data_IF_355454336393
#
_entry.id   IF_355454336393
#
_cell.length_a   1.000
_cell.length_b   1.000
_cell.length_c   1.000
_cell.angle_alpha   90.00
_cell.angle_beta   90.00
_cell.angle_gamma   90.00
#
_symmetry.space_group_name_H-M   'P 1'
#
loop_
_entity.id
_entity.type
_entity.pdbx_description
1 polymer ?
#
# COMPACT_ATOMS: atom_id res chain seq x y z
N UNK A 1 -15.68 18.72 -8.83
CA UNK A 1 -16.58 17.35 -8.58
C UNK A 1 -16.35 16.78 -10.41
N UNK A 2 -16.32 15.64 -10.67
CA UNK A 2 -15.97 14.79 -11.85
C UNK A 2 -17.18 14.92 -12.19
N UNK A 3 -17.73 14.89 -13.39
CA UNK A 3 -18.96 13.91 -13.93
C UNK A 3 -18.45 12.60 -14.19
N UNK A 4 -19.85 11.61 -14.23
CA UNK A 4 -19.25 10.48 -14.94
C UNK A 4 -18.75 10.03 -16.00
N UNK A 5 -19.07 10.88 -17.35
CA UNK A 5 -18.93 11.01 -18.21
C UNK A 5 -17.33 11.10 -18.49
N UNK A 6 -16.70 12.07 -18.05
CA UNK A 6 -15.58 12.30 -17.46
C UNK A 6 -14.75 11.54 -16.88
N UNK A 7 -14.93 10.85 -15.85
CA UNK A 7 -14.60 9.87 -15.10
C UNK A 7 -14.61 8.33 -16.05
N UNK A 8 -15.50 8.43 -16.76
CA UNK A 8 -14.92 6.86 -17.46
C UNK A 8 -14.12 7.43 -18.77
N UNK A 9 -13.76 8.55 -19.41
CA UNK A 9 -13.22 8.89 -20.63
C UNK A 9 -11.48 8.63 -19.88
N UNK A 10 -11.71 9.24 -18.33
CA UNK A 10 -10.43 9.49 -18.03
C UNK A 10 -10.27 8.23 -17.43
N UNK A 11 -10.84 7.24 -16.92
CA UNK A 11 -10.24 5.66 -16.41
C UNK A 11 -9.83 5.18 -17.59
N UNK A 12 -10.50 5.26 -18.96
CA UNK A 12 -10.26 4.57 -20.38
C UNK A 12 -8.90 4.92 -20.62
N UNK A 13 -8.91 6.43 -20.70
CA UNK A 13 -7.16 7.06 -20.97
C UNK A 13 -6.16 6.11 -19.98
N UNK A 14 -6.44 6.35 -18.37
CA UNK A 14 -5.73 5.50 -18.11
C UNK A 14 -5.15 4.33 -17.89
N UNK A 15 -6.24 3.57 -18.54
CA UNK A 15 -5.84 1.99 -19.10
C UNK A 15 -4.93 2.18 -20.37
N UNK A 16 -4.86 3.29 -20.87
CA UNK A 16 -4.02 3.49 -21.95
C UNK A 16 -5.28 2.40 -23.63
N UNK A 17 -6.65 2.61 -23.16
CA UNK A 17 -7.21 2.34 -23.78
C UNK A 17 -7.94 3.27 -25.00
N UNK A 18 -8.01 2.84 -26.17
CA UNK A 18 -8.46 3.54 -27.37
C UNK A 18 -10.20 3.66 -27.20
N UNK A 19 -11.75 4.41 -27.73
CA UNK A 19 -12.59 3.91 -27.81
C UNK A 19 -13.01 2.93 -28.23
N UNK A 20 -11.93 2.45 -29.15
CA UNK A 20 -12.77 0.85 -30.36
C UNK A 20 -12.38 0.09 -29.25
N UNK A 21 -11.00 -0.01 -28.66
CA UNK A 21 -10.90 -0.93 -27.74
C UNK A 21 -11.58 -0.92 -26.71
N UNK A 22 -12.05 -0.36 -25.91
CA UNK A 22 -12.83 -0.37 -24.39
C UNK A 22 -14.31 -1.20 -25.19
N UNK A 23 -14.57 -0.53 -26.45
CA UNK A 23 -16.33 -1.13 -26.95
C UNK A 23 -15.51 -2.77 -27.14
N UNK A 24 -14.60 -2.91 -27.69
CA UNK A 24 -14.52 -4.07 -28.25
C UNK A 24 -14.42 -5.14 -26.70
N UNK A 25 -14.06 -5.04 -25.74
CA UNK A 25 -13.76 -5.73 -24.41
C UNK A 25 -15.24 -5.10 -23.71
N UNK A 26 -15.95 -4.61 -24.05
CA UNK A 26 -17.37 -4.08 -23.31
C UNK A 26 -18.56 -5.21 -24.80
N UNK A 27 -17.73 -5.75 -25.61
CA UNK A 27 -19.00 -6.38 -26.64
C UNK A 27 -19.99 -5.03 -26.98
N UNK A 28 -19.68 -4.11 -27.55
CA UNK A 28 -20.41 -3.13 -27.77
C UNK A 28 -20.17 -2.04 -28.47
N UNK A 29 -21.04 -1.63 -29.42
CA UNK A 29 -20.49 -0.16 -30.42
C UNK A 29 -19.94 0.68 -30.02
N UNK A 30 -18.37 1.36 -30.35
CA UNK A 30 -17.95 2.20 -30.40
C UNK A 30 -18.74 3.60 -30.04
N UNK A 31 -19.49 3.64 -30.92
CA UNK A 31 -20.39 4.82 -30.56
C UNK A 31 -20.95 4.64 -29.52
N UNK A 32 -21.61 3.96 -28.85
CA UNK A 32 -22.07 4.20 -27.24
C UNK A 32 -21.22 4.69 -26.36
N UNK A 33 -19.61 3.91 -26.64
CA UNK A 33 -18.85 4.78 -25.70
C UNK A 33 -18.19 5.78 -25.87
N UNK A 34 -18.19 6.18 -27.13
CA UNK A 34 -18.33 7.85 -27.60
C UNK A 34 -19.35 8.51 -26.81
N UNK A 35 -20.59 7.88 -27.00
CA UNK A 35 -21.92 8.87 -26.57
C UNK A 35 -21.51 9.08 -24.89
N UNK A 36 -21.20 8.40 -24.36
CA UNK A 36 -21.19 8.10 -22.62
C UNK A 36 -20.23 8.55 -22.45
N UNK A 37 -18.90 8.99 -23.38
CA UNK A 37 -17.68 10.07 -22.77
C UNK A 37 -18.18 11.76 -23.19
N UNK A 38 -19.04 11.64 -24.19
CA UNK A 38 -19.54 13.47 -24.38
C UNK A 38 -20.88 13.57 -23.36
N UNK A 39 -21.14 12.43 -22.79
CA UNK A 39 -22.41 12.53 -21.78
C UNK A 39 -23.99 12.94 -22.83
N UNK A 40 -23.82 12.16 -24.05
CA UNK A 40 -25.16 12.15 -24.63
C UNK A 40 -25.75 11.00 -23.99
N UNK A 41 -25.18 9.81 -23.57
CA UNK A 41 -25.94 9.04 -23.20
C UNK A 41 -25.37 8.57 -21.77
N UNK A 42 -26.26 7.75 -20.66
CA UNK A 42 -25.24 7.20 -19.59
C UNK A 42 -26.06 6.15 -19.70
N UNK A 43 -24.85 4.98 -19.97
CA UNK A 43 -24.54 3.64 -19.90
C UNK A 43 -24.96 3.13 -18.40
N UNK A 44 -26.30 1.72 -18.60
CA UNK A 44 -27.67 1.08 -18.12
C UNK A 44 -26.58 0.42 -16.47
N UNK A 45 -27.11 -0.47 -15.93
CA UNK A 45 -26.32 -0.80 -14.93
C UNK A 45 -25.43 -2.56 -14.88
N UNK A 46 -25.62 -2.56 -16.04
CA UNK A 46 -25.32 -3.82 -16.58
C UNK A 46 -23.59 -3.49 -17.05
N UNK A 47 -23.50 -2.46 -18.34
CA UNK A 47 -22.54 -1.84 -18.89
C UNK A 47 -21.62 -1.10 -17.52
N UNK A 48 -22.53 -0.61 -16.90
CA UNK A 48 -21.85 0.31 -15.50
C UNK A 48 -21.22 -0.95 -14.72
N UNK A 49 -21.82 -2.15 -13.95
CA UNK A 49 -21.05 -3.06 -13.97
C UNK A 49 -19.95 -3.24 -14.66
N UNK A 50 -20.06 -4.21 -16.02
CA UNK A 50 -18.55 -4.50 -16.51
C UNK A 50 -17.63 -3.49 -16.48
N UNK A 51 -17.83 -2.52 -16.70
CA UNK A 51 -16.94 -1.23 -16.59
C UNK A 51 -16.68 -1.17 -15.30
N UNK A 52 -16.99 -1.22 -14.14
CA UNK A 52 -16.30 -1.38 -13.05
C UNK A 52 -15.53 -2.47 -12.75
N UNK A 53 -15.74 -3.82 -13.09
CA UNK A 53 -15.04 -4.92 -13.29
C UNK A 53 -13.74 -4.95 -14.04
N UNK A 54 -14.17 -4.12 -15.43
CA UNK A 54 -12.63 -3.93 -16.16
C UNK A 54 -11.81 -3.20 -15.24
N UNK A 55 -12.16 -2.26 -14.54
CA UNK A 55 -11.31 -0.66 -13.88
C UNK A 55 -11.05 -1.48 -12.54
N UNK A 56 -11.54 -2.32 -11.89
CA UNK A 56 -11.40 -3.11 -11.12
C UNK A 56 -11.64 -1.92 -9.75
N UNK A 57 -12.88 -1.17 -10.20
CA UNK A 57 -13.82 0.05 -9.16
C UNK A 57 -14.98 -0.68 -8.64
N UNK A 58 -15.55 -0.12 -7.49
CA UNK A 58 -17.35 -0.14 -7.70
C UNK A 58 -17.90 0.65 -8.56
N UNK A 59 -19.50 0.32 -8.38
CA UNK A 59 -19.98 1.19 -9.00
C UNK A 59 -20.21 2.62 -8.61
N UNK A 60 -20.64 1.82 -7.39
CA UNK A 60 -20.70 3.28 -6.74
C UNK A 60 -19.52 4.39 -6.49
N UNK A 61 -18.46 4.05 -6.70
CA UNK A 61 -17.53 4.92 -6.59
C UNK A 61 -17.35 6.29 -7.95
N UNK A 62 -17.91 5.14 -9.33
CA UNK A 62 -17.94 5.57 -10.26
C UNK A 62 -19.41 6.50 -10.52
N UNK A 63 -19.94 6.36 -9.73
CA UNK A 63 -21.55 7.43 -9.94
C UNK A 63 -21.29 8.59 -8.48
N UNK A 64 -20.29 8.45 -7.78
CA UNK A 64 -20.42 9.23 -6.75
C UNK A 64 -19.34 10.66 -7.50
N UNK A 65 -19.90 11.38 -7.67
CA UNK A 65 -19.04 13.19 -7.93
C UNK A 65 -17.92 13.26 -7.13
N UNK A 66 -18.44 13.00 -6.20
CA UNK A 66 -16.84 13.39 -4.89
C UNK A 66 -15.88 12.55 -4.68
N UNK A 67 -16.13 11.43 -5.18
CA UNK A 67 -15.22 10.11 -5.32
C UNK A 67 -14.21 10.24 -6.45
N UNK A 68 -13.03 10.56 -5.74
CA UNK A 68 -11.48 10.58 -6.57
C UNK A 68 -11.11 8.73 -6.73
N UNK A 69 -11.63 8.39 -8.05
CA UNK A 69 -11.05 7.08 -8.72
C UNK A 69 -10.45 6.74 -8.58
N UNK A 70 -8.69 7.81 -9.09
CA UNK A 70 -8.03 7.62 -9.07
C UNK A 70 -6.88 7.25 -7.96
N UNK A 71 -7.85 7.90 -6.59
CA UNK A 71 -6.85 7.65 -5.50
C UNK A 71 -7.74 6.26 -5.24
N UNK A 72 -8.63 5.78 -5.00
CA UNK A 72 -9.08 4.70 -4.80
C UNK A 72 -8.35 3.56 -5.87
N UNK A 73 -8.01 3.47 -7.30
CA UNK A 73 -6.95 2.70 -7.99
C UNK A 73 -5.61 2.63 -7.63
N UNK A 74 -5.14 4.38 -7.27
CA UNK A 74 -3.40 4.25 -6.44
C UNK A 74 -3.43 3.46 -5.00
N UNK A 75 -4.15 3.38 -4.48
CA UNK A 75 -4.78 2.25 -2.93
C UNK A 75 -4.54 1.12 -3.21
N UNK A 76 -5.61 0.70 -4.30
CA UNK A 76 -5.03 -0.67 -4.86
C UNK A 76 -4.07 -1.28 -5.07
N UNK A 77 -3.54 -0.55 -6.02
CA UNK A 77 -2.07 -0.55 -6.27
C UNK A 77 -1.02 -0.50 -5.12
N UNK A 78 -0.90 0.11 -4.48
CA UNK A 78 -0.46 0.29 -3.27
C UNK A 78 -0.30 -0.89 -2.60
N UNK A 79 -1.69 -1.39 -1.80
CA UNK A 79 -2.25 -2.68 -1.63
C UNK A 79 -1.16 -3.97 -1.74
N UNK A 80 -1.81 -4.05 -3.39
CA UNK A 80 -0.83 -5.36 -4.40
C UNK A 80 0.55 -5.27 -3.66
N UNK A 81 1.45 -3.59 -3.93
CA UNK A 81 2.82 -3.79 -3.44
C UNK A 81 2.79 -4.47 -1.94
N UNK A 82 2.25 -4.03 -0.96
CA UNK A 82 2.02 -4.16 0.23
C UNK A 82 2.35 -5.39 0.75
N UNK A 83 1.60 -5.85 0.08
CA UNK A 83 1.39 -7.55 0.27
C UNK A 83 2.44 -8.63 -0.71
N UNK A 84 3.08 -8.26 -1.49
CA UNK A 84 4.94 -8.11 -2.10
C UNK A 84 5.67 -8.21 -0.97
N UNK A 85 5.89 -7.09 -0.23
CA UNK A 85 6.57 -6.52 0.60
C UNK A 85 6.42 -7.57 1.77
N UNK A 86 5.76 -7.59 2.33
CA UNK A 86 5.04 -8.34 3.70
C UNK A 86 5.60 -9.79 3.30
N UNK A 87 5.21 -10.78 1.80
CA UNK A 87 5.84 -11.49 1.62
C UNK A 87 7.44 -11.78 1.49
N UNK A 88 8.23 -11.01 0.68
CA UNK A 88 9.53 -10.61 0.68
C UNK A 88 9.86 -10.64 1.98
N UNK A 89 9.69 -9.63 2.99
CA UNK A 89 10.13 -9.37 3.80
C UNK A 89 10.12 -10.77 5.11
N UNK A 90 9.18 -11.38 4.78
CA UNK A 90 9.12 -13.04 5.65
C UNK A 90 9.78 -13.90 5.13
N UNK A 91 10.39 -13.69 3.58
CA UNK A 91 11.21 -14.66 2.78
C UNK A 91 12.52 -14.21 3.55
N UNK A 92 12.92 -12.88 3.44
CA UNK A 92 13.86 -12.52 4.07
C UNK A 92 14.70 -13.06 5.50
N UNK A 93 13.61 -12.63 6.70
CA UNK A 93 13.72 -13.10 7.44
C UNK A 93 13.96 -14.40 7.82
N UNK A 94 13.26 -15.47 7.20
CA UNK A 94 13.28 -16.55 7.14
C UNK A 94 15.10 -17.15 6.50
N UNK A 95 15.50 -16.49 5.61
CA UNK A 95 16.92 -17.24 4.57
C UNK A 95 17.31 -16.67 5.67
N UNK A 96 17.90 -15.20 6.38
CA UNK A 96 18.59 -14.95 7.66
C UNK A 96 18.60 -15.84 8.78
N UNK A 97 17.39 -16.13 9.29
CA UNK A 97 17.46 -17.25 10.08
C UNK A 97 18.52 -18.66 9.89
N UNK A 98 18.01 -18.79 8.67
CA UNK A 98 19.04 -20.34 8.01
C UNK A 98 20.14 -20.35 8.25
N UNK A 99 20.68 -18.88 7.59
CA UNK A 99 22.39 -18.75 7.73
C UNK A 99 22.95 -18.55 8.59
N UNK A 100 22.20 -18.08 10.03
CA UNK A 100 22.63 -18.20 10.70
C UNK A 100 23.13 -19.29 12.01
N UNK A 101 21.93 -20.23 11.41
CA UNK A 101 22.15 -21.64 12.22
C UNK A 101 22.79 -22.48 11.59
N UNK A 102 23.84 -21.87 10.57
CA UNK A 102 24.70 -23.12 9.63
C UNK A 102 25.96 -22.38 10.57
N UNK A 103 26.55 -21.42 10.81
CA UNK A 103 27.24 -20.91 11.52
C UNK A 103 27.72 -21.34 13.20
N UNK A 104 26.86 -22.33 13.62
CA UNK A 104 27.55 -23.16 15.30
C UNK A 104 27.46 -21.70 16.28
N UNK A 105 27.26 -20.57 16.14
CA UNK A 105 27.12 -20.17 16.89
C UNK A 105 25.90 -19.90 18.07
N UNK A 106 25.50 -20.36 19.52
CA UNK A 106 24.46 -20.03 20.22
C UNK A 106 23.05 -20.18 19.76
N UNK A 107 22.35 -21.23 19.45
CA UNK A 107 20.69 -21.01 19.20
C UNK A 107 19.76 -19.92 19.99
N UNK A 108 20.03 -19.50 20.85
CA UNK A 108 19.68 -18.26 21.72
C UNK A 108 19.66 -17.23 20.72
N UNK A 109 21.16 -16.66 20.21
CA UNK A 109 20.89 -15.32 19.06
C UNK A 109 20.41 -15.35 17.88
N UNK A 110 19.94 -16.45 17.30
CA UNK A 110 19.51 -16.83 15.79
C UNK A 110 18.08 -16.49 15.90
N UNK A 111 17.27 -16.28 16.90
CA UNK A 111 15.89 -16.60 17.06
C UNK A 111 15.86 -14.83 17.89
N UNK A 112 16.55 -14.26 18.43
CA UNK A 112 16.09 -13.27 19.15
C UNK A 112 16.17 -12.21 18.45
N UNK A 113 17.21 -11.58 17.48
CA UNK A 113 17.44 -10.08 16.61
C UNK A 113 16.53 -10.08 15.78
N UNK A 114 16.85 -11.30 14.89
CA UNK A 114 15.91 -10.97 13.43
C UNK A 114 14.81 -11.64 13.60
N UNK A 115 14.17 -12.40 14.51
CA UNK A 115 12.98 -12.94 14.85
C UNK A 115 12.48 -11.81 15.54
N UNK A 116 12.72 -11.40 16.55
CA UNK A 116 12.19 -9.89 17.16
C UNK A 116 11.88 -8.93 16.49
N UNK A 117 12.28 -8.31 15.30
CA UNK A 117 12.46 -7.04 14.45
C UNK A 117 11.44 -7.66 13.99
N UNK A 118 11.52 -9.24 13.45
CA UNK A 118 10.15 -9.38 12.15
C UNK A 118 8.89 -9.73 12.93
N UNK A 119 9.17 -9.74 14.12
CA UNK A 119 7.71 -9.66 15.36
C UNK A 119 7.46 -8.50 15.30
N UNK A 120 8.15 -7.34 15.80
CA UNK A 120 7.83 -5.74 15.85
C UNK A 120 7.50 -5.15 14.78
N UNK A 121 8.10 -5.32 13.45
CA UNK A 121 7.21 -5.01 12.31
C UNK A 121 6.03 -5.87 11.96
N UNK A 122 6.16 -6.61 12.20
CA UNK A 122 4.62 -7.66 11.49
C UNK A 122 3.20 -7.15 12.55
N UNK A 123 3.75 -6.74 14.26
CA UNK A 123 2.41 -6.36 14.64
C UNK A 123 2.26 -4.78 14.29
N UNK A 124 3.11 -3.98 14.02
CA UNK A 124 2.89 -2.90 13.64
C UNK A 124 2.10 -2.80 12.10
N UNK A 125 2.30 -3.18 11.12
CA UNK A 125 1.80 -3.39 9.78
C UNK A 125 0.39 -4.17 10.07
N UNK A 126 0.60 -5.44 11.04
CA UNK A 126 -0.57 -6.00 11.51
C UNK A 126 -1.74 -4.83 11.68
N UNK A 127 -1.87 -3.98 12.96
CA UNK A 127 -2.40 -2.97 13.41
C UNK A 127 -3.14 -2.03 12.12
N UNK A 128 -1.99 -1.55 11.51
CA UNK A 128 -2.19 -0.70 10.05
C UNK A 128 -3.36 -1.44 9.29
N UNK A 129 -2.90 -2.83 9.17
CA UNK A 129 -4.12 -3.50 7.97
C UNK A 129 -4.94 -3.25 8.43
N UNK A 130 -5.45 -3.91 10.21
CA UNK A 130 -6.59 -4.01 10.92
C UNK A 130 -7.44 -2.67 10.83
N UNK A 131 -6.62 -1.36 10.97
CA UNK A 131 -7.52 -0.26 10.91
C UNK A 131 -7.87 -0.04 9.07
N UNK A 132 -7.47 -0.23 8.71
CA UNK A 132 -7.18 -0.27 6.64
C UNK A 132 -8.53 -0.89 6.74
N UNK A 133 -8.68 -2.04 7.19
CA UNK A 133 -9.97 -2.79 7.20
C UNK A 133 -11.04 -2.74 7.96
N UNK A 134 -10.90 -2.23 9.28
CA UNK A 134 -11.90 -2.03 9.40
C UNK A 134 -12.59 -0.18 9.04
N UNK A 135 -12.07 0.02 8.97
CA UNK A 135 -11.91 1.69 8.19
C UNK A 135 -11.97 2.46 9.72
N UNK A 136 -11.70 1.88 10.87
CA UNK A 136 -11.33 2.67 12.20
C UNK A 136 -9.54 3.02 12.04
N UNK A 137 -9.84 4.72 12.24
CA UNK A 137 -8.15 5.36 12.17
C UNK A 137 -8.30 5.85 13.69
N UNK A 138 -8.87 5.72 14.55
CA UNK A 138 -8.77 6.21 16.28
C UNK A 138 -7.27 5.90 16.24
N UNK A 139 -6.92 4.48 16.14
CA UNK A 139 -5.07 4.68 16.50
C UNK A 139 -4.30 5.30 16.08
N UNK A 140 -4.75 6.48 15.03
CA UNK A 140 -3.87 7.49 14.21
C UNK A 140 -3.36 8.60 14.90
N UNK A 141 -2.33 8.97 15.28
CA UNK A 141 -2.33 10.26 15.89
C UNK A 141 -2.35 11.55 15.19
N UNK A 142 -3.68 12.07 15.92
CA UNK A 142 -4.27 13.47 15.37
C UNK A 142 -5.34 13.04 14.46
N UNK A 143 -5.62 11.75 14.45
CA UNK A 143 -7.24 11.72 13.73
C UNK A 143 -8.28 12.30 14.68
N UNK A 144 -8.73 13.17 13.67
CA UNK A 144 -10.10 13.78 14.27
C UNK A 144 -11.42 13.52 13.51
N UNK A 145 -12.42 12.53 14.38
CA UNK A 145 -13.84 11.88 14.24
C UNK A 145 -14.53 13.27 13.24
N UNK A 146 -14.43 14.35 13.75
CA UNK A 146 -15.25 15.68 13.49
C UNK A 146 -14.58 16.23 11.80
N UNK A 147 -13.43 15.53 11.32
CA UNK A 147 -13.02 16.27 10.23
C UNK A 147 -13.61 15.03 9.09
N UNK A 148 -13.93 15.77 7.49
CA UNK A 148 -14.13 14.97 6.39
C UNK A 148 -12.43 14.46 5.77
N UNK A 149 -12.62 12.94 5.54
CA UNK A 149 -11.24 12.38 4.90
C UNK A 149 -11.57 12.43 3.77
N UNK A 150 -10.73 12.45 3.25
CA UNK A 150 -10.88 11.19 1.77
C UNK A 150 -10.24 9.91 1.99
N UNK A 151 -10.72 8.93 2.58
CA UNK A 151 -10.70 7.62 2.73
C UNK A 151 -9.48 6.75 1.61
N UNK A 152 -9.93 6.71 0.41
CA UNK A 152 -9.08 6.46 0.09
C UNK A 152 -7.14 6.87 -0.04
N UNK A 153 -7.08 8.22 -0.26
CA UNK A 153 -5.93 8.84 0.23
C UNK A 153 -5.28 8.34 1.39
N UNK A 154 -6.30 8.85 2.25
CA UNK A 154 -5.79 7.90 3.96
C UNK A 154 -5.25 6.77 3.87
N UNK A 155 -6.34 5.66 3.37
CA UNK A 155 -5.29 4.47 3.17
C UNK A 155 -4.51 3.92 2.17
N UNK A 156 -4.21 5.37 0.51
CA UNK A 156 -3.24 5.05 0.90
C UNK A 156 -1.82 5.50 1.29
N UNK A 157 -1.88 6.74 2.19
CA UNK A 157 -0.79 7.21 2.90
C UNK A 157 -0.39 6.23 3.90
N UNK A 158 -1.26 5.34 4.57
CA UNK A 158 -0.99 4.65 5.42
C UNK A 158 -0.42 3.00 4.74
N UNK A 159 -1.13 2.95 3.88
CA UNK A 159 0.08 1.34 3.06
C UNK A 159 1.40 2.26 2.47
N UNK A 160 1.56 3.63 2.70
CA UNK A 160 2.72 3.95 1.90
C UNK A 160 3.73 3.99 3.45
N UNK A 161 3.18 3.89 4.20
CA UNK A 161 3.72 4.20 5.84
C UNK A 161 4.60 2.66 5.87
N UNK A 162 3.30 1.58 5.75
CA UNK A 162 3.62 0.30 5.91
C UNK A 162 4.77 -0.34 5.19
N UNK A 163 4.40 0.26 3.59
CA UNK A 163 5.89 0.01 2.58
C UNK A 163 7.17 0.37 2.91
N UNK A 164 7.27 1.24 3.83
CA UNK A 164 9.01 2.18 4.12
C UNK A 164 8.85 1.58 5.49
N UNK A 165 7.98 1.40 6.57
CA UNK A 165 8.59 0.32 7.66
C UNK A 165 9.44 -1.06 7.44
N UNK A 166 8.74 -1.65 5.99
CA UNK A 166 8.71 -3.52 5.54
C UNK A 166 10.34 -2.87 4.87
N UNK A 167 10.18 -1.82 3.98
CA UNK A 167 11.56 -1.33 3.30
C UNK A 167 12.91 -1.64 4.36
N UNK A 168 12.53 -0.42 5.48
CA UNK A 168 13.60 -0.48 6.46
C UNK A 168 14.01 -1.57 7.60
N UNK A 169 13.05 -2.43 7.36
CA UNK A 169 13.08 -3.77 8.65
C UNK A 169 14.18 -4.58 7.24
N UNK A 170 13.67 -4.72 6.03
CA UNK A 170 14.77 -5.31 5.08
C UNK A 170 16.04 -4.80 4.86
N UNK A 171 16.44 -3.92 5.31
CA UNK A 171 17.19 -3.03 4.86
C UNK A 171 18.15 -3.88 6.49
N UNK A 172 17.51 -3.27 7.38
CA UNK A 172 18.10 -3.69 9.16
C UNK A 172 19.00 -4.96 9.01
N UNK A 173 17.29 -5.89 8.41
CA UNK A 173 18.07 -7.56 8.30
C UNK A 173 18.89 -7.66 7.21
N UNK A 174 18.95 -7.20 6.34
CA UNK A 174 20.24 -7.13 5.52
C UNK A 174 21.70 -6.64 6.21
N UNK A 175 21.86 -5.20 6.64
CA UNK A 175 23.39 -4.87 7.19
C UNK A 175 23.31 -5.77 8.16
N UNK A 176 22.22 -6.70 8.93
CA UNK A 176 22.36 -7.63 10.15
C UNK A 176 22.89 -8.25 9.25
N UNK A 177 22.63 -9.23 8.87
CA UNK A 177 23.14 -10.28 8.09
C UNK A 177 25.05 -10.21 7.15
N UNK A 178 25.37 -8.87 6.84
CA UNK A 178 26.73 -8.29 6.04
C UNK A 178 27.49 -8.43 7.72
N UNK A 179 27.34 -7.79 8.51
CA UNK A 179 27.97 -7.74 9.99
C UNK A 179 27.92 -9.41 9.61
N UNK A 180 27.44 -10.39 10.14
CA UNK A 180 27.56 -11.58 10.35
C UNK A 180 28.40 -11.97 10.02
N UNK A 181 28.46 -11.96 8.38
CA UNK A 181 29.42 -12.76 7.12
C UNK A 181 30.74 -11.88 7.72
N UNK A 182 30.97 -10.94 8.35
CA UNK A 182 32.30 -10.14 7.92
C UNK A 182 33.14 -10.46 9.67
N UNK A 183 32.17 -10.10 9.96
CA UNK A 183 32.85 -10.44 11.85
C UNK A 183 32.74 -12.00 12.38
N UNK A 184 31.76 -12.49 12.05
CA UNK A 184 31.26 -14.33 12.64
C UNK A 184 30.67 -13.68 13.69
N UNK A 185 30.79 -12.99 14.49
CA UNK A 185 30.21 -12.28 15.69
C UNK A 185 29.32 -10.97 15.55
N UNK A 186 28.46 -11.01 16.04
CA UNK A 186 27.62 -9.51 16.09
C UNK A 186 28.14 -9.14 17.31
N UNK A 187 28.35 -7.77 17.57
CA UNK A 187 28.59 -7.61 18.91
C UNK A 187 27.57 -7.07 18.91
N UNK A 188 26.94 -7.04 20.40
CA UNK A 188 25.82 -7.09 21.19
C UNK A 188 25.25 -5.39 21.31
N UNK A 189 26.27 -4.44 20.63
CA UNK A 189 26.47 -3.21 20.60
C UNK A 189 25.78 -2.54 19.10
N UNK A 190 26.49 -3.21 18.64
CA UNK A 190 26.29 -2.86 16.95
C UNK A 190 24.75 -3.59 16.77
N UNK A 191 24.64 -4.89 17.14
CA UNK A 191 22.54 -4.99 17.10
C UNK A 191 22.05 -4.19 17.86
N UNK A 192 22.08 -3.65 18.81
CA UNK A 192 21.31 -2.48 19.68
C UNK A 192 21.59 -0.83 18.96
N UNK A 193 22.50 -0.79 18.56
CA UNK A 193 23.19 0.75 17.47
C UNK A 193 21.81 0.31 16.04
N UNK A 194 21.74 -0.90 15.08
CA UNK A 194 20.77 -1.41 14.49
C UNK A 194 19.38 -1.22 14.86
N UNK A 195 18.81 -1.47 16.04
CA UNK A 195 17.61 -1.39 15.97
C UNK A 195 17.07 -0.03 16.48
N UNK A 196 18.06 0.41 17.38
CA UNK A 196 17.69 1.98 17.61
C UNK A 196 17.77 3.05 16.11
N UNK A 197 18.36 2.55 15.34
CA UNK A 197 18.40 3.07 13.72
C UNK A 197 17.12 2.64 13.19
N UNK A 198 16.72 1.52 13.07
CA UNK A 198 15.42 0.89 12.80
C UNK A 198 14.27 1.77 13.29
N UNK A 199 14.09 2.00 14.45
CA UNK A 199 12.95 2.74 15.05
C UNK A 199 13.26 4.20 14.37
N UNK A 200 14.26 5.39 14.39
CA UNK A 200 14.48 6.37 14.12
C UNK A 200 14.19 6.31 13.02
N UNK A 201 14.64 5.58 11.93
CA UNK A 201 14.10 5.24 10.26
C UNK A 201 12.52 5.29 10.10
N UNK A 202 11.66 4.64 11.27
CA UNK A 202 10.38 4.07 10.92
C UNK A 202 9.78 5.52 11.32
N UNK A 203 9.80 6.39 13.16
CA UNK A 203 9.86 7.69 13.29
C UNK A 203 9.75 8.58 11.99
N UNK A 204 10.86 9.04 11.43
CA UNK A 204 11.48 9.59 10.56
C UNK A 204 10.07 9.53 8.92
N UNK A 205 10.14 8.26 8.53
CA UNK A 205 9.32 8.18 7.71
C UNK A 205 7.62 8.28 7.95
N UNK A 206 7.28 8.11 8.96
CA UNK A 206 6.14 8.51 9.61
C UNK A 206 5.89 9.65 9.18
N UNK A 207 6.52 10.40 9.74
CA UNK A 207 6.34 12.45 10.06
C UNK A 207 6.52 12.19 8.66
N UNK A 208 7.74 12.06 8.03
CA UNK A 208 7.68 12.90 6.22
C UNK A 208 6.08 12.14 5.64
N UNK A 209 6.23 10.85 5.31
CA UNK A 209 4.39 10.68 5.05
C UNK A 209 3.02 11.57 5.31
N UNK A 210 3.46 11.34 6.92
CA UNK A 210 2.44 12.24 7.30
C UNK A 210 2.29 13.92 6.40
N UNK A 211 3.33 14.59 6.94
CA UNK A 211 3.61 15.89 6.16
C UNK A 211 3.43 15.61 4.57
N UNK A 212 3.69 14.39 3.75
CA UNK A 212 3.68 14.70 2.38
C UNK A 212 1.92 14.38 2.13
N UNK A 213 1.25 13.91 2.84
CA UNK A 213 -0.20 13.92 2.58
C UNK A 213 -1.17 14.82 3.32
N UNK A 214 -0.92 15.60 3.92
CA UNK A 214 -1.59 16.48 5.25
C UNK A 214 -2.71 17.21 4.64
N UNK A 215 -2.20 17.62 3.11
CA UNK A 215 -3.41 18.34 2.40
C UNK A 215 -4.29 17.32 1.54
N UNK A 216 -3.76 16.15 1.48
CA UNK A 216 -4.54 15.71 0.38
C UNK A 216 -5.40 14.27 1.45
N UNK A 217 -5.31 14.14 2.83
CA UNK A 217 -6.37 13.37 3.24
C UNK A 217 -7.46 14.21 3.69
N UNK A 218 -7.61 15.58 3.38
CA UNK A 218 -8.92 16.13 3.48
C UNK A 218 -9.41 16.12 2.89
N UNK A 219 -11.15 16.31 2.80
CA UNK A 219 -12.07 16.66 1.63
C UNK A 219 -12.32 18.41 2.23
#
# INVERSE_FOLDING_TARGET
>A
MMKLNEKLKTLRLHYGYSQQKLAEKMYISRQAVAKWESGDSIPDYEHLKKIAEIYEIKVDDMMDENMDVFSSLEEKQTMKITKVLIFLCMSLGILMSVLTFTSHLGFIRFFIVPGMLLMITLTIVGIFSYAIKTNDYSMLAGFNEKKEYNYPQLKKMMLTIENMILISAMITLLLYSLNFLIEGLSDTAFNVILLLTFCFNMIVWIAVINKRYKLRIYK
#
